data_IF_390480016965
#
_entry.id   IF_390480016965
#
_cell.length_a   1.000
_cell.length_b   1.000
_cell.length_c   1.000
_cell.angle_alpha   90.00
_cell.angle_beta   90.00
_cell.angle_gamma   90.00
#
_symmetry.space_group_name_H-M   'P 1'
#
loop_
_entity.id
_entity.type
_entity.pdbx_description
1 polymer ?
#
# COMPACT_ATOMS: atom_id res chain seq x y z
N UNK A 1 -36.21 6.09 -10.56
CA UNK A 1 -35.43 6.52 -9.47
C UNK A 1 -34.13 5.69 -10.01
N UNK A 2 -33.52 7.04 -10.45
CA UNK A 2 -32.04 6.74 -11.60
C UNK A 2 -30.69 7.09 -10.43
N UNK A 3 -30.00 6.27 -10.33
CA UNK A 3 -28.78 6.13 -9.95
C UNK A 3 -28.00 6.80 -8.92
N UNK A 4 -27.14 5.85 -7.99
CA UNK A 4 -26.55 6.39 -7.29
C UNK A 4 -25.22 7.06 -7.75
N UNK A 5 -25.15 8.16 -7.11
CA UNK A 5 -23.18 9.11 -7.76
C UNK A 5 -22.39 8.49 -7.18
N UNK A 6 -22.05 7.36 -6.56
CA UNK A 6 -20.97 6.86 -6.66
C UNK A 6 -21.27 5.11 -6.86
N UNK A 7 -21.79 5.23 -7.98
CA UNK A 7 -21.99 3.96 -8.74
C UNK A 7 -21.11 3.63 -10.02
N UNK A 8 -20.01 4.95 -10.26
CA UNK A 8 -19.74 5.05 -11.48
C UNK A 8 -18.08 4.13 -11.73
N UNK A 9 -17.66 3.79 -12.57
CA UNK A 9 -15.78 3.33 -13.01
C UNK A 9 -15.44 4.20 -12.38
N UNK A 10 -14.16 3.54 -11.73
CA UNK A 10 -12.65 4.79 -11.39
C UNK A 10 -12.61 5.02 -13.06
N UNK A 11 -12.13 6.34 -12.81
CA UNK A 11 -11.61 6.86 -13.76
C UNK A 11 -10.69 6.43 -14.36
N UNK A 12 -9.99 6.47 -16.13
CA UNK A 12 -8.52 5.79 -16.41
C UNK A 12 -7.26 7.05 -16.10
N UNK A 13 -6.49 6.42 -15.80
CA UNK A 13 -5.50 7.24 -15.58
C UNK A 13 -5.01 8.27 -17.10
N UNK A 14 -4.38 9.15 -17.10
CA UNK A 14 -4.58 10.79 -18.07
C UNK A 14 -3.47 9.93 -19.58
N UNK A 15 -2.67 9.60 -18.56
CA UNK A 15 -1.59 8.43 -19.15
C UNK A 15 -2.80 7.53 -20.07
N UNK A 16 -3.62 6.32 -19.72
CA UNK A 16 -4.14 5.75 -20.50
C UNK A 16 -4.32 5.90 -21.47
N UNK A 17 -5.20 7.46 -21.20
CA UNK A 17 -6.23 8.18 -22.41
C UNK A 17 -5.42 8.39 -23.57
N UNK A 18 -3.97 9.12 -23.49
CA UNK A 18 -3.04 9.53 -24.54
C UNK A 18 -2.62 8.02 -25.68
N UNK A 19 -1.82 6.70 -25.16
CA UNK A 19 -1.86 6.09 -25.73
C UNK A 19 -2.53 5.45 -26.84
N UNK A 20 -4.08 5.63 -26.43
CA UNK A 20 -5.37 4.96 -27.18
C UNK A 20 -5.52 5.83 -28.31
N UNK A 21 -4.91 6.77 -28.94
CA UNK A 21 -5.46 7.78 -29.32
C UNK A 21 -6.54 8.62 -29.36
N UNK A 22 -7.02 8.66 -27.87
CA UNK A 22 -7.93 9.37 -27.14
C UNK A 22 -9.70 9.87 -27.87
N UNK A 23 -10.14 8.15 -27.55
CA UNK A 23 -11.39 7.79 -28.15
C UNK A 23 -12.16 8.25 -26.88
N UNK A 24 -11.98 8.46 -25.81
CA UNK A 24 -13.01 9.51 -24.61
C UNK A 24 -12.76 10.81 -25.12
N UNK A 25 -12.28 11.31 -26.20
CA UNK A 25 -12.38 12.44 -26.76
C UNK A 25 -12.13 13.73 -26.06
N UNK A 26 -11.24 13.20 -24.96
CA UNK A 26 -10.38 14.21 -23.97
C UNK A 26 -9.16 15.11 -24.46
N UNK A 27 -9.50 16.25 -24.66
CA UNK A 27 -8.54 17.12 -25.39
C UNK A 27 -6.76 16.68 -24.87
N UNK A 28 -6.24 16.85 -26.10
CA UNK A 28 -4.31 15.92 -26.04
C UNK A 28 -3.60 16.06 -24.86
N UNK A 29 -4.11 17.11 -24.33
CA UNK A 29 -3.23 17.66 -22.93
C UNK A 29 -3.92 16.58 -21.64
N UNK A 30 -4.82 15.71 -21.69
CA UNK A 30 -5.37 15.05 -20.85
C UNK A 30 -4.69 13.61 -20.72
N UNK A 31 -3.96 13.45 -21.68
CA UNK A 31 -3.42 11.89 -22.72
C UNK A 31 -1.89 11.78 -22.62
N UNK A 32 -1.32 12.63 -22.68
CA UNK A 32 0.16 12.95 -22.63
C UNK A 32 0.94 12.52 -21.53
N UNK A 33 0.26 12.60 -20.43
CA UNK A 33 0.85 11.73 -19.14
C UNK A 33 1.04 10.33 -18.83
N UNK A 34 1.14 9.73 -20.14
CA UNK A 34 1.19 8.02 -19.99
C UNK A 34 2.32 7.30 -20.24
N UNK A 35 3.72 7.65 -20.07
CA UNK A 35 4.64 7.56 -18.62
C UNK A 35 4.01 7.72 -17.70
N UNK A 36 3.38 6.65 -16.95
CA UNK A 36 3.50 6.03 -16.07
C UNK A 36 4.64 5.67 -15.84
N UNK A 37 5.89 6.78 -15.93
CA UNK A 37 7.40 6.28 -15.57
C UNK A 37 7.25 5.65 -14.35
N UNK A 38 7.49 4.41 -14.60
CA UNK A 38 7.39 3.48 -13.16
C UNK A 38 8.36 3.80 -12.25
N UNK A 39 8.19 4.09 -11.46
CA UNK A 39 9.18 4.85 -10.58
C UNK A 39 10.37 3.36 -10.08
N UNK A 40 11.41 3.59 -10.36
CA UNK A 40 12.15 2.73 -9.65
C UNK A 40 11.67 1.93 -8.65
N UNK A 41 12.11 0.75 -8.34
CA UNK A 41 11.24 -0.11 -7.51
C UNK A 41 12.58 -0.24 -6.52
N UNK A 42 12.22 1.08 -5.17
CA UNK A 42 13.24 1.38 -4.52
C UNK A 42 12.56 1.43 -3.18
N UNK A 43 13.55 0.58 -2.21
CA UNK A 43 12.91 0.94 -1.02
C UNK A 43 13.51 2.03 0.00
N UNK A 44 12.44 3.16 0.09
CA UNK A 44 13.04 4.12 1.03
C UNK A 44 13.49 4.12 2.18
N UNK A 45 14.46 4.82 2.63
CA UNK A 45 15.25 5.26 4.29
C UNK A 45 13.80 4.62 5.16
N UNK A 46 13.60 3.89 6.05
CA UNK A 46 13.07 3.82 7.24
C UNK A 46 12.91 4.47 8.12
N UNK A 47 11.88 5.23 8.34
CA UNK A 47 11.58 6.71 9.37
C UNK A 47 12.41 6.04 10.87
N UNK A 48 12.98 7.61 11.55
CA UNK A 48 13.52 6.90 12.95
C UNK A 48 12.76 7.44 13.67
N UNK A 49 11.52 7.74 13.99
CA UNK A 49 10.58 7.94 14.62
C UNK A 49 9.88 6.40 14.34
N UNK A 50 9.92 5.56 14.05
CA UNK A 50 9.04 4.35 14.14
C UNK A 50 9.70 3.74 15.19
N UNK A 51 8.81 2.83 15.98
CA UNK A 51 8.46 2.02 16.82
C UNK A 51 9.67 0.77 16.61
N UNK A 52 9.97 0.19 17.20
CA UNK A 52 11.01 -0.80 16.96
C UNK A 52 10.28 -1.93 16.84
N UNK A 53 8.78 -2.33 16.49
CA UNK A 53 8.00 -3.12 16.22
C UNK A 53 7.37 -2.98 14.65
N UNK A 54 7.76 -1.19 14.72
CA UNK A 54 7.54 -0.97 13.36
C UNK A 54 8.84 -1.22 12.35
N UNK A 55 9.84 -0.74 13.25
CA UNK A 55 10.67 -0.97 12.35
C UNK A 55 11.15 -2.40 11.81
N UNK A 56 10.83 -3.39 13.02
CA UNK A 56 11.09 -4.76 12.43
C UNK A 56 9.93 -4.96 11.39
N UNK A 57 8.83 -4.94 11.27
CA UNK A 57 7.63 -4.82 10.62
C UNK A 57 7.87 -4.48 8.90
N UNK A 58 8.81 -3.55 8.92
CA UNK A 58 9.11 -2.32 7.88
C UNK A 58 10.62 -3.21 7.05
N UNK A 59 11.12 -3.77 7.86
CA UNK A 59 12.47 -4.78 7.09
C UNK A 59 11.95 -5.64 6.87
N UNK A 60 11.12 -6.39 7.17
CA UNK A 60 10.29 -7.62 6.79
C UNK A 60 9.41 -7.76 5.16
N UNK A 61 9.07 -6.54 5.58
CA UNK A 61 7.76 -6.36 4.04
C UNK A 61 8.51 -4.99 2.94
N UNK A 62 9.37 -4.32 3.23
CA UNK A 62 9.90 -3.66 1.49
C UNK A 62 10.82 -4.59 0.87
N UNK A 63 11.71 -5.35 1.79
CA UNK A 63 12.10 -6.09 0.83
C UNK A 63 11.59 -6.98 -0.75
N UNK A 64 10.39 -7.82 -0.06
CA UNK A 64 9.37 -7.92 -0.34
C UNK A 64 8.91 -7.36 -1.73
N UNK A 65 8.50 -6.12 -1.20
CA UNK A 65 7.66 -5.33 -1.69
C UNK A 65 8.84 -4.79 -2.82
N UNK A 66 9.81 -4.31 -2.95
CA UNK A 66 10.47 -4.03 -3.85
C UNK A 66 10.93 -5.27 -4.80
N UNK A 67 11.10 -6.42 -4.26
CA UNK A 67 10.83 -7.52 -5.13
C UNK A 67 9.78 -7.81 -6.48
N UNK A 68 8.82 -7.31 -5.81
CA UNK A 68 7.23 -7.17 -6.82
C UNK A 68 7.46 -6.15 -7.31
N UNK A 69 7.78 -4.93 -7.36
CA UNK A 69 7.74 -4.27 -8.21
C UNK A 69 6.96 -3.08 -7.40
N UNK A 70 6.33 -3.26 -6.28
CA UNK A 70 5.26 -2.38 -5.48
C UNK A 70 5.60 -1.40 -4.72
N UNK A 71 6.96 -1.13 -4.57
CA UNK A 71 7.29 0.18 -3.69
C UNK A 71 8.36 1.08 -4.49
N UNK A 72 8.31 2.33 -4.49
CA UNK A 72 9.11 3.55 -4.77
C UNK A 72 9.66 4.17 -3.51
N UNK A 73 10.63 4.98 -3.84
CA UNK A 73 10.64 6.28 -2.38
C UNK A 73 9.87 6.85 -2.24
N UNK A 74 9.05 7.56 -2.98
CA UNK A 74 7.55 7.77 -2.92
C UNK A 74 6.37 7.56 -1.73
N UNK A 75 6.69 6.10 -1.67
CA UNK A 75 5.84 5.21 -0.77
C UNK A 75 6.07 5.36 0.35
N UNK A 76 7.19 5.64 0.72
CA UNK A 76 7.77 6.02 2.52
C UNK A 76 6.54 6.42 3.43
N UNK A 77 5.85 7.25 3.03
CA UNK A 77 4.95 7.47 4.34
C UNK A 77 3.82 6.60 4.62
N UNK A 78 3.12 6.00 3.21
CA UNK A 78 1.77 4.77 3.34
C UNK A 78 2.55 3.81 3.94
N UNK A 79 3.72 3.24 3.74
CA UNK A 79 4.37 2.06 3.88
C UNK A 79 4.66 2.28 5.65
N UNK A 80 4.95 3.72 6.20
CA UNK A 80 5.18 3.79 7.41
C UNK A 80 4.20 3.92 8.40
N UNK A 81 3.03 4.18 7.61
CA UNK A 81 1.70 4.17 8.76
C UNK A 81 1.10 2.33 8.35
N UNK A 82 2.02 1.94 7.60
CA UNK A 82 1.24 -0.10 7.62
C UNK A 82 2.26 -0.44 8.85
N UNK A 83 3.43 -0.10 8.92
CA UNK A 83 4.30 -0.49 9.62
C UNK A 83 3.82 -0.16 11.44
N UNK A 84 3.75 0.90 11.56
CA UNK A 84 3.08 1.86 12.66
C UNK A 84 1.97 1.29 13.01
N UNK A 85 1.16 0.74 12.57
CA UNK A 85 -0.49 0.32 12.79
C UNK A 85 -0.12 -1.19 12.80
N UNK A 86 0.75 -1.73 12.56
CA UNK A 86 1.25 -3.09 12.72
C UNK A 86 1.82 -3.42 14.21
N UNK A 87 2.48 -2.18 14.68
CA UNK A 87 3.40 -2.33 15.65
C UNK A 87 2.16 -2.00 16.98
N UNK A 88 1.27 -1.17 16.49
CA UNK A 88 0.00 -0.88 17.58
C UNK A 88 -0.93 -2.06 17.35
N UNK A 89 -1.00 -2.64 16.56
CA UNK A 89 -2.17 -3.92 16.85
C UNK A 89 -1.28 -4.93 17.57
N UNK A 90 -0.33 -5.09 17.08
CA UNK A 90 0.44 -6.28 17.98
C UNK A 90 0.61 -6.29 19.21
N UNK A 91 1.29 -4.87 19.74
CA UNK A 91 1.13 -4.57 21.27
C UNK A 91 -0.80 -4.63 21.81
N UNK A 92 -1.70 -4.28 21.07
CA UNK A 92 -2.78 -4.42 21.72
C UNK A 92 -3.47 -5.39 21.45
N UNK A 93 -3.05 -6.55 20.87
CA UNK A 93 -3.33 -8.13 21.16
C UNK A 93 -2.51 -8.68 22.43
N UNK A 94 -0.83 -8.59 22.26
CA UNK A 94 -0.39 -8.90 23.45
C UNK A 94 -1.20 -8.45 24.82
N UNK A 95 -1.68 -7.04 24.66
CA UNK A 95 -2.41 -6.63 25.70
C UNK A 95 -3.49 -7.43 26.49
N UNK A 96 -4.36 -7.58 25.61
CA UNK A 96 -5.80 -8.43 25.39
C UNK A 96 -5.52 -9.77 25.81
N UNK A 97 -4.67 -10.53 25.28
CA UNK A 97 -4.03 -12.02 26.01
C UNK A 97 -3.63 -11.62 27.19
N UNK A 98 -2.82 -11.08 27.78
CA UNK A 98 -2.56 -11.18 28.90
C UNK A 98 -3.72 -10.29 30.21
N UNK A 99 -4.60 -9.88 30.05
CA UNK A 99 -6.04 -9.24 30.38
C UNK A 99 -6.91 -10.26 30.18
N UNK A 100 -7.03 -11.53 29.88
CA UNK A 100 -8.25 -12.17 29.78
C UNK A 100 -9.23 -11.47 29.45
N UNK A 101 -10.63 -11.58 30.14
CA UNK A 101 -11.58 -10.83 29.90
C UNK A 101 -11.95 -9.48 29.56
N UNK A 102 -10.88 -9.14 30.78
CA UNK A 102 -10.57 -7.12 31.50
C UNK A 102 -10.35 -7.04 30.09
N UNK A 103 -9.00 -7.52 29.18
CA UNK A 103 -8.24 -6.94 27.52
C UNK A 103 -9.79 -6.68 26.73
N UNK A 104 -10.79 -7.11 26.92
CA UNK A 104 -11.87 -6.97 25.58
C UNK A 104 -12.62 -5.89 26.52
N UNK A 105 -13.25 -6.22 27.69
CA UNK A 105 -14.49 -5.49 28.24
C UNK A 105 -13.48 -4.68 29.36
N UNK A 106 -14.16 -2.88 29.58
CA UNK A 106 -13.69 -2.58 30.49
C UNK A 106 -14.74 -2.10 31.42
N UNK A 107 -15.01 -2.27 32.85
CA UNK A 107 -16.13 -1.47 33.75
C UNK A 107 -15.48 -0.26 33.73
N UNK A 108 -16.50 0.68 33.64
CA UNK A 108 -16.48 2.35 34.30
C UNK A 108 -16.45 2.36 35.98
N UNK A 109 -16.05 3.53 36.19
CA UNK A 109 -16.23 3.96 37.97
C UNK A 109 -17.91 3.62 37.99
N UNK A 110 -19.03 3.98 37.00
CA UNK A 110 -20.33 4.03 37.16
C UNK A 110 -20.61 2.90 37.15
N UNK A 111 -20.37 1.50 36.78
CA UNK A 111 -20.67 0.17 36.91
C UNK A 111 -20.75 -0.08 35.51
N UNK A 112 -20.88 0.58 34.24
CA UNK A 112 -21.16 0.28 32.79
C UNK A 112 -20.28 -0.24 32.11
N UNK A 113 -20.37 -1.55 31.35
CA UNK A 113 -19.17 -2.06 30.58
C UNK A 113 -19.35 -2.00 29.49
N UNK A 114 -17.92 -1.88 28.78
CA UNK A 114 -17.88 -0.68 27.46
C UNK A 114 -16.54 -1.65 27.12
N UNK A 115 -15.97 -1.26 25.87
CA UNK A 115 -15.08 -1.63 24.98
C UNK A 115 -13.60 -1.43 25.73
N UNK A 116 -12.90 -2.04 25.59
CA UNK A 116 -11.32 -1.74 26.19
C UNK A 116 -10.63 -0.69 25.36
N UNK A 117 -9.88 -0.01 26.50
CA UNK A 117 -8.33 0.97 25.58
C UNK A 117 -8.20 0.18 24.88
N UNK A 118 -7.79 -1.24 24.38
CA UNK A 118 -6.55 -1.38 24.12
C UNK A 118 -8.03 -2.29 22.46
N UNK A 119 -8.81 -3.04 22.72
CA UNK A 119 -10.12 -3.19 21.88
C UNK A 119 -10.01 -2.07 21.18
N UNK A 120 -10.19 -1.16 21.58
CA UNK A 120 -10.49 -0.05 20.69
C UNK A 120 -9.15 0.49 19.55
N UNK A 121 -8.25 0.36 20.70
CA UNK A 121 -6.72 0.49 19.55
C UNK A 121 -6.33 -1.04 18.99
N UNK A 122 -6.77 -1.68 19.13
CA UNK A 122 -6.78 -3.23 18.15
C UNK A 122 -7.60 -3.02 16.57
N UNK A 123 -8.88 -2.35 16.75
CA UNK A 123 -9.85 -2.04 15.62
C UNK A 123 -8.97 -1.41 15.07
N UNK A 124 -9.37 -0.07 15.60
CA UNK A 124 -8.08 1.15 14.85
C UNK A 124 -7.00 0.73 14.09
N UNK A 125 -6.01 0.03 15.26
CA UNK A 125 -4.87 -0.47 14.17
C UNK A 125 -5.27 -1.09 12.89
N UNK A 126 -6.15 -2.55 13.08
CA UNK A 126 -6.62 -3.44 11.67
C UNK A 126 -7.21 -2.64 10.94
N UNK A 127 -7.55 -1.09 11.41
CA UNK A 127 -8.06 -0.57 9.85
C UNK A 127 -7.45 0.21 9.02
N UNK A 128 -6.21 1.15 9.76
CA UNK A 128 -5.07 1.57 9.26
C UNK A 128 -4.45 0.57 8.40
N UNK A 129 -4.04 -0.49 8.88
CA UNK A 129 -3.21 -1.69 8.35
C UNK A 129 -4.24 -2.05 7.28
N UNK A 130 -5.51 -2.26 6.95
CA UNK A 130 -6.07 -2.53 5.76
C UNK A 130 -5.93 -1.58 5.00
N UNK A 131 -6.51 -0.38 5.38
CA UNK A 131 -5.94 1.05 4.25
C UNK A 131 -4.75 0.74 3.57
N UNK A 132 -3.71 1.21 4.41
CA UNK A 132 -2.68 1.21 3.99
C UNK A 132 -2.02 0.58 3.19
N UNK A 133 -2.17 -1.08 3.50
CA UNK A 133 -1.55 -1.88 2.89
C UNK A 133 -2.81 -2.36 2.14
N UNK A 134 -3.85 -1.57 1.71
CA UNK A 134 -4.17 -1.89 0.22
C UNK A 134 -3.45 -1.18 -1.01
N UNK A 135 -2.65 -0.32 -0.80
CA UNK A 135 -1.64 0.41 -1.63
C UNK A 135 -0.60 -0.20 -2.20
N UNK A 136 -1.05 -1.32 -1.12
CA UNK A 136 0.43 -2.13 -1.79
C UNK A 136 0.02 -3.53 -2.02
N UNK A 137 -0.96 -4.35 -2.16
CA UNK A 137 -1.42 -5.42 -2.21
C UNK A 137 -1.38 -6.24 -1.23
N UNK A 138 -1.28 -5.62 0.03
CA UNK A 138 -1.28 -6.51 1.28
C UNK A 138 -2.18 -7.50 1.50
N UNK A 139 -3.75 -6.57 1.23
CA UNK A 139 -5.10 -7.30 1.67
C UNK A 139 -5.00 -7.99 0.13
N UNK A 140 -5.60 -9.42 -0.16
CA UNK A 140 -6.23 -10.23 -0.91
C UNK A 140 -7.31 -9.45 -1.84
N UNK A 141 -8.05 -8.59 -1.40
CA UNK A 141 -8.76 -7.94 -2.62
C UNK A 141 -8.10 -7.30 -3.26
N UNK A 142 -7.10 -6.22 -2.43
CA UNK A 142 -6.26 -5.43 -3.24
C UNK A 142 -5.27 -5.85 -4.06
N UNK A 143 -5.00 -6.61 -3.79
CA UNK A 143 -3.38 -7.73 -4.89
C UNK A 143 -4.96 -8.22 -6.35
N UNK A 144 -5.97 -8.70 -6.15
CA UNK A 144 -6.80 -8.10 -7.31
C UNK A 144 -6.81 -7.15 -8.70
N UNK A 145 -6.58 -5.70 -7.52
CA UNK A 145 -6.70 -4.44 -8.25
C UNK A 145 -5.39 -3.68 -8.78
N UNK A 146 -4.45 -4.26 -8.63
CA UNK A 146 -2.92 -4.18 -8.74
C UNK A 146 -2.85 -4.62 -10.02
N UNK A 147 -2.92 -4.86 -10.69
CA UNK A 147 -2.85 -5.99 -12.25
C UNK A 147 -2.20 -7.17 -12.05
N UNK A 148 -1.61 -7.97 -12.84
CA UNK A 148 -0.55 -8.97 -12.85
C UNK A 148 0.42 -8.17 -13.54
N UNK A 149 1.04 -7.07 -13.00
CA UNK A 149 2.37 -6.64 -13.82
C UNK A 149 3.47 -6.39 -12.93
N UNK A 150 3.74 -6.68 -11.57
CA UNK A 150 4.43 -6.38 -10.66
C UNK A 150 5.69 -7.38 -10.80
N UNK A 151 5.43 -8.74 -11.28
CA UNK A 151 6.68 -9.20 -11.48
C UNK A 151 7.62 -8.58 -12.86
N UNK A 152 8.25 -7.32 -13.03
CA UNK A 152 9.20 -7.52 -14.42
C UNK A 152 9.95 -8.71 -14.29
N UNK A 153 9.79 -10.02 -15.25
CA UNK A 153 10.37 -10.96 -15.65
C UNK A 153 11.29 -9.81 -16.15
N UNK A 154 12.53 -9.97 -15.29
CA UNK A 154 13.82 -9.80 -16.17
C UNK A 154 14.23 -10.46 -17.41
N UNK A 155 14.20 -9.75 -18.42
CA UNK A 155 14.84 -10.22 -19.77
C UNK A 155 15.78 -11.87 -19.49
N UNK A 156 14.75 -12.57 -19.55
CA UNK A 156 15.53 -14.17 -20.10
C UNK A 156 17.03 -14.08 -20.18
N UNK A 157 17.27 -13.76 -21.22
CA UNK A 157 18.49 -13.57 -22.07
C UNK A 157 19.15 -11.64 -21.70
N UNK A 158 20.49 -11.95 -21.44
CA UNK A 158 21.12 -10.37 -21.82
C UNK A 158 21.21 -9.94 -23.10
N UNK A 159 20.24 -9.20 -23.46
CA UNK A 159 19.86 -8.28 -24.90
C UNK A 159 21.58 -7.85 -24.82
N UNK A 160 22.79 -7.97 -25.36
CA UNK A 160 23.76 -7.44 -25.80
C UNK A 160 23.62 -6.16 -26.69
N UNK A 161 22.34 -6.22 -27.42
CA UNK A 161 22.06 -5.34 -28.41
C UNK A 161 21.62 -4.23 -28.13
N UNK A 162 20.64 -4.51 -26.58
CA UNK A 162 19.73 -3.16 -26.02
C UNK A 162 21.13 -2.64 -25.20
N UNK A 163 21.72 -3.20 -24.54
CA UNK A 163 23.06 -2.93 -24.08
C UNK A 163 23.72 -1.91 -24.63
N UNK A 164 24.38 -2.65 -25.43
CA UNK A 164 25.36 -1.63 -26.21
C UNK A 164 24.45 -0.68 -26.91
N UNK A 165 23.48 -0.42 -27.56
CA UNK A 165 22.30 0.56 -27.85
C UNK A 165 22.38 1.89 -26.88
N UNK A 166 22.00 1.44 -25.61
CA UNK A 166 22.14 2.13 -24.20
C UNK A 166 23.55 3.01 -24.34
N UNK A 167 24.37 1.93 -24.07
CA UNK A 167 25.84 2.54 -24.11
C UNK A 167 25.76 3.63 -25.38
N UNK A 168 25.36 3.67 -26.33
CA UNK A 168 25.91 4.40 -27.16
C UNK A 168 24.96 5.76 -27.47
N UNK A 169 23.95 5.84 -26.65
CA UNK A 169 22.84 6.78 -26.74
C UNK A 169 22.03 6.85 -28.45
N UNK A 170 22.01 5.21 -28.72
CA UNK A 170 20.98 5.27 -29.53
C UNK A 170 19.44 4.09 -29.18
#
# INVERSE_FOLDING_TARGET
MAGNRNSGRKPLPANVHALRGNPSKKPSHELEHTGQQQLPAEIPPCPAFLTKDAKAEWKRIAKDLQTLGLISKLDRGELAVYCQAWADWKVAREKISAMESAGFVETTPSGYKQMSAWMQLANRAEERMRKAGSSFGLNPSARASLGAGTVQQGELFPNEQAETARKYGL
#
